data_IF_989829437821
#
_entry.id   IF_989829437821
#
_cell.length_a   1.000
_cell.length_b   1.000
_cell.length_c   1.000
_cell.angle_alpha   90.00
_cell.angle_beta   90.00
_cell.angle_gamma   90.00
#
_symmetry.space_group_name_H-M   'P 1'
#
loop_
_entity.id
_entity.type
_entity.pdbx_description
1 polymer ?
#
# COMPACT_ATOMS: atom_id res chain seq x y z
N UNK A 1 -11.50 20.76 -3.19
CA UNK A 1 -10.18 20.19 -2.02
C UNK A 1 -10.47 19.97 -0.86
N UNK A 2 -10.00 18.70 -0.14
CA UNK A 2 -10.44 18.04 0.60
C UNK A 2 -9.38 18.29 2.03
N UNK A 3 -9.69 19.84 2.54
CA UNK A 3 -8.06 19.49 3.69
C UNK A 3 -8.12 18.48 4.55
N UNK A 4 -8.99 17.57 4.94
CA UNK A 4 -8.80 16.16 5.50
C UNK A 4 -8.28 15.36 4.77
N UNK A 5 -8.42 15.15 3.85
CA UNK A 5 -7.76 14.34 2.62
C UNK A 5 -6.26 14.44 2.13
N UNK A 6 -5.62 15.98 2.00
CA UNK A 6 -4.31 16.46 2.22
C UNK A 6 -3.51 16.37 3.21
N UNK A 7 -4.38 16.04 4.43
CA UNK A 7 -3.65 16.06 5.66
C UNK A 7 -3.43 14.93 5.73
N UNK A 8 -4.05 13.85 5.79
CA UNK A 8 -4.42 12.56 6.17
C UNK A 8 -2.54 11.92 4.72
N UNK A 9 -2.80 12.33 3.23
CA UNK A 9 -1.73 11.94 2.63
C UNK A 9 -0.49 13.21 2.92
N UNK A 10 -0.26 13.83 3.43
CA UNK A 10 0.86 14.32 3.87
C UNK A 10 1.39 13.39 5.32
N UNK A 11 0.81 13.43 6.37
CA UNK A 11 1.10 12.39 7.21
C UNK A 11 1.32 11.07 6.48
N UNK A 12 1.09 10.30 5.77
CA UNK A 12 1.29 9.20 5.23
C UNK A 12 2.64 9.17 4.32
N UNK A 13 2.83 10.24 3.79
CA UNK A 13 4.13 10.43 2.68
C UNK A 13 4.99 10.94 4.06
N UNK A 14 5.05 11.42 4.80
CA UNK A 14 5.76 12.03 6.00
C UNK A 14 6.44 10.79 6.47
N UNK A 15 5.45 9.94 6.87
CA UNK A 15 6.43 9.10 7.71
C UNK A 15 6.95 7.95 6.88
N UNK A 16 7.00 8.00 5.83
CA UNK A 16 7.94 7.00 4.55
C UNK A 16 9.47 7.72 4.40
N UNK A 17 9.75 8.90 4.92
CA UNK A 17 10.75 9.27 5.13
C UNK A 17 11.89 8.65 5.79
N UNK A 18 13.25 8.03 5.21
CA UNK A 18 14.34 6.99 5.68
C UNK A 18 13.96 5.86 6.21
N UNK A 19 13.19 5.43 5.12
CA UNK A 19 12.47 4.15 5.06
C UNK A 19 12.17 3.35 4.04
N UNK A 20 12.18 2.57 4.05
CA UNK A 20 11.75 1.02 2.88
C UNK A 20 10.97 2.15 1.80
N UNK A 21 9.99 2.39 2.37
CA UNK A 21 9.13 3.04 1.60
C UNK A 21 9.82 3.94 0.41
N UNK A 22 10.39 5.13 1.29
CA UNK A 22 11.20 6.05 0.48
C UNK A 22 12.16 5.07 -0.42
N UNK A 23 12.57 4.47 -0.18
CA UNK A 23 13.96 3.72 -0.98
C UNK A 23 13.22 3.06 -2.59
N UNK A 24 12.06 2.66 -2.02
CA UNK A 24 10.91 2.39 -3.49
C UNK A 24 10.60 3.39 -4.04
N UNK A 25 10.52 4.78 -3.49
CA UNK A 25 9.76 5.81 -4.03
C UNK A 25 8.27 5.66 -3.95
N UNK A 26 7.20 5.42 -2.96
CA UNK A 26 6.31 5.31 -2.83
C UNK A 26 5.30 6.50 -2.22
N UNK A 27 4.35 6.67 -2.72
CA UNK A 27 4.02 8.06 -2.56
C UNK A 27 2.41 7.76 -2.64
N UNK A 28 2.09 8.16 -0.94
CA UNK A 28 0.13 8.44 -1.01
C UNK A 28 -0.62 9.43 -1.73
N UNK A 29 -1.08 8.90 -2.77
CA UNK A 29 -1.99 9.85 -3.85
C UNK A 29 -3.73 10.23 -3.49
N UNK A 30 -4.13 9.40 -3.23
CA UNK A 30 -5.50 8.98 -2.32
C UNK A 30 -6.13 8.75 -1.59
N UNK A 31 -6.82 9.39 -0.53
CA UNK A 31 -7.76 8.38 -0.07
C UNK A 31 -9.11 8.89 0.22
N UNK A 32 -9.78 7.62 0.53
CA UNK A 32 -11.37 8.09 0.68
C UNK A 32 -11.78 7.61 1.90
N UNK A 33 -13.00 6.71 1.76
CA UNK A 33 -13.78 6.53 3.27
C UNK A 33 -13.44 5.29 3.74
N UNK A 34 -13.43 4.30 2.43
CA UNK A 34 -12.78 2.91 3.10
C UNK A 34 -11.63 2.72 2.16
N UNK A 35 -11.07 3.56 1.51
CA UNK A 35 -9.50 3.17 0.51
C UNK A 35 -8.51 3.97 1.10
N UNK A 36 -7.00 3.55 0.92
CA UNK A 36 -6.20 4.12 0.59
C UNK A 36 -5.21 3.68 -0.34
N UNK A 37 -5.02 5.09 -1.42
CA UNK A 37 -4.29 4.71 -2.62
C UNK A 37 -2.64 4.85 -2.36
N UNK A 38 -1.55 4.08 -2.80
CA UNK A 38 -0.40 4.63 -2.69
C UNK A 38 -0.08 4.34 -4.24
N UNK A 39 1.10 5.25 -4.85
CA UNK A 39 1.56 4.67 -6.27
C UNK A 39 3.18 4.56 -6.00
N UNK A 40 3.99 3.77 -7.29
CA UNK A 40 5.16 3.94 -6.79
C UNK A 40 5.84 3.72 -8.94
N UNK A 41 7.00 4.01 -9.04
CA UNK A 41 7.53 4.06 -10.38
C UNK A 41 8.10 2.61 -10.64
N UNK A 42 7.91 2.64 -11.91
CA UNK A 42 8.59 1.12 -12.22
C UNK A 42 10.16 1.32 -12.90
N UNK A 43 11.07 1.10 -12.41
CA UNK A 43 12.52 1.83 -12.89
C UNK A 43 12.71 0.32 -12.97
N UNK A 44 14.39 0.13 -13.45
CA UNK A 44 15.38 -0.74 -12.77
C UNK A 44 15.63 -0.77 -11.54
N UNK A 45 15.52 0.15 -10.57
CA UNK A 45 15.86 -0.14 -9.14
C UNK A 45 14.70 -1.43 -8.39
N UNK A 46 13.40 -1.76 -8.95
CA UNK A 46 12.89 -2.19 -9.01
C UNK A 46 12.43 -3.36 -9.76
N UNK A 47 13.00 -3.75 -11.04
CA UNK A 47 13.01 -4.86 -11.99
C UNK A 47 13.32 -6.23 -11.18
N UNK A 48 13.17 -7.10 -12.54
CA UNK A 48 13.60 -8.38 -11.71
C UNK A 48 14.60 -8.40 -12.95
N UNK A 49 15.06 -9.47 -13.55
CA UNK A 49 16.08 -9.64 -14.27
C UNK A 49 15.52 -10.03 -15.40
N UNK A 50 14.22 -10.27 -16.06
CA UNK A 50 14.08 -9.83 -17.22
C UNK A 50 13.57 -8.60 -17.69
N UNK A 51 13.59 -7.46 -16.61
CA UNK A 51 13.38 -6.02 -17.25
C UNK A 51 11.59 -5.86 -16.94
N UNK A 52 11.19 -6.41 -15.92
CA UNK A 52 9.80 -5.65 -15.59
C UNK A 52 9.49 -6.24 -14.09
N UNK A 53 8.67 -5.62 -13.71
CA UNK A 53 8.28 -5.24 -12.16
C UNK A 53 8.49 -6.60 -11.53
N UNK A 54 9.55 -6.13 -10.41
CA UNK A 54 9.67 -7.77 -9.38
C UNK A 54 8.04 -7.94 -8.94
N UNK A 55 7.69 -9.17 -8.40
CA UNK A 55 6.69 -9.64 -7.80
C UNK A 55 6.89 -8.80 -6.30
N UNK A 56 8.21 -9.17 -5.63
CA UNK A 56 8.36 -9.06 -4.50
C UNK A 56 8.36 -7.10 -4.25
N UNK A 57 8.82 -6.41 -4.91
CA UNK A 57 8.35 -4.85 -5.08
C UNK A 57 6.62 -4.51 -5.07
N UNK A 58 6.17 -5.58 -5.76
CA UNK A 58 4.60 -5.17 -6.06
C UNK A 58 3.97 -4.96 -4.34
N UNK A 59 4.94 -6.60 -3.83
CA UNK A 59 4.10 -7.31 -2.49
C UNK A 59 4.80 -5.82 -1.43
N UNK A 60 5.52 -5.46 -1.84
CA UNK A 60 6.24 -4.09 -0.45
C UNK A 60 5.30 -3.24 -0.79
N UNK A 61 4.59 -3.02 -2.32
CA UNK A 61 4.16 -1.63 -2.33
C UNK A 61 2.67 -2.45 -1.77
N UNK A 62 2.13 -3.54 -1.82
CA UNK A 62 0.83 -3.80 -1.69
C UNK A 62 0.80 -3.50 0.17
N UNK A 63 1.46 -4.00 0.74
CA UNK A 63 2.15 -4.36 2.36
C UNK A 63 2.07 -2.84 2.85
N UNK A 64 2.66 -2.32 2.54
CA UNK A 64 2.95 -0.67 2.96
C UNK A 64 1.35 0.14 3.07
N UNK A 65 1.01 -0.05 1.39
CA UNK A 65 -0.21 1.03 1.80
C UNK A 65 -1.50 0.18 2.11
N UNK A 66 -1.39 -1.42 2.59
CA UNK A 66 -2.41 -1.72 3.64
C UNK A 66 -2.07 -1.67 5.25
N UNK A 67 -0.97 -1.32 5.36
CA UNK A 67 -0.47 -1.48 6.82
C UNK A 67 -0.75 0.29 7.00
N UNK A 68 -0.63 0.67 6.53
CA UNK A 68 -0.78 2.36 6.29
C UNK A 68 -2.29 3.05 6.31
N UNK A 69 -3.16 1.96 5.79
CA UNK A 69 -4.43 2.40 5.74
C UNK A 69 -5.13 2.14 6.88
N UNK A 70 -4.18 0.78 7.80
CA UNK A 70 -4.76 0.06 9.10
C UNK A 70 -4.26 1.19 9.98
N UNK A 71 -3.15 1.52 9.68
CA UNK A 71 -3.03 3.16 10.78
C UNK A 71 -4.01 4.07 10.77
N UNK A 72 -3.90 4.55 9.78
CA UNK A 72 -5.17 5.53 8.87
C UNK A 72 -7.01 5.31 9.30
N UNK A 73 -7.14 3.92 9.40
CA UNK A 73 -8.23 3.84 9.94
C UNK A 73 -8.60 3.38 11.15
N UNK A 74 -7.67 3.19 12.24
CA UNK A 74 -7.86 2.76 13.33
C UNK A 74 -7.46 3.57 14.31
N UNK A 75 -6.78 4.77 14.08
CA UNK A 75 -6.65 5.50 14.91
C UNK A 75 -4.69 5.14 15.15
N UNK A 76 -4.04 5.13 14.41
CA UNK A 76 -2.70 5.07 14.44
C UNK A 76 -1.94 5.19 15.91
N UNK A 77 -2.21 6.28 16.71
CA UNK A 77 -1.56 6.82 17.64
C UNK A 77 -1.78 6.02 19.10
N UNK A 78 -3.07 5.20 19.08
CA UNK A 78 -3.53 4.05 19.85
C UNK A 78 -3.62 2.89 19.55
N UNK A 79 -2.50 2.43 18.73
CA UNK A 79 -2.23 1.13 17.99
C UNK A 79 -1.28 0.90 17.38
N UNK A 80 -0.40 -0.27 17.76
CA UNK A 80 0.37 -0.45 16.41
C UNK A 80 0.01 -1.36 15.59
N UNK A 81 0.11 -1.19 14.36
CA UNK A 81 -0.09 -2.26 13.28
C UNK A 81 1.00 -2.93 12.48
N UNK A 82 1.01 -4.21 12.38
CA UNK A 82 1.74 -4.92 12.00
C UNK A 82 1.25 -5.78 10.98
N UNK A 83 1.79 -6.12 9.41
CA UNK A 83 1.50 -6.85 8.81
C UNK A 83 1.55 -8.44 9.54
N UNK A 84 1.07 -9.16 9.29
CA UNK A 84 1.22 -10.61 9.33
C UNK A 84 0.93 -11.56 8.42
N UNK A 85 0.19 -11.37 7.43
CA UNK A 85 -0.09 -11.93 6.44
C UNK A 85 -0.07 -11.72 5.00
N UNK A 86 0.45 -11.64 3.77
CA UNK A 86 0.06 -11.09 2.43
C UNK A 86 0.27 -11.98 1.64
N UNK A 87 -0.61 -12.02 0.69
CA UNK A 87 -0.77 -13.16 -0.27
C UNK A 87 -0.92 -12.28 -1.40
N UNK A 88 0.01 -12.37 -2.57
CA UNK A 88 -0.08 -12.10 -3.99
C UNK A 88 -0.46 -12.48 -5.29
N UNK A 89 -1.11 -12.37 -6.46
CA UNK A 89 -1.38 -12.69 -7.29
C UNK A 89 -0.70 -12.02 -8.64
N UNK A 90 0.23 -12.44 -9.27
CA UNK A 90 0.65 -11.05 -10.46
C UNK A 90 0.62 -11.79 -11.38
N UNK A 91 -0.92 -11.23 -12.11
CA UNK A 91 -1.78 -11.24 -13.18
C UNK A 91 -0.89 -10.76 -14.63
N UNK A 92 -0.16 -9.52 -14.73
CA UNK A 92 0.52 -8.93 -15.74
C UNK A 92 1.65 -8.14 -15.79
N UNK A 93 2.65 -8.25 -16.42
CA UNK A 93 3.88 -8.10 -16.73
C UNK A 93 3.70 -6.24 -16.37
N UNK A 94 4.57 -5.49 -15.94
CA UNK A 94 4.75 -4.26 -16.34
C UNK A 94 6.70 -3.67 -16.31
N UNK A 95 6.98 -2.70 -17.24
CA UNK A 95 8.50 -2.61 -17.67
C UNK A 95 8.57 -1.20 -17.11
N UNK A 96 7.51 -0.65 -17.42
CA UNK A 96 7.66 1.35 -16.73
C UNK A 96 6.81 1.63 -16.33
N UNK A 97 6.55 3.37 -16.35
CA UNK A 97 5.43 3.41 -15.65
C UNK A 97 5.42 4.11 -14.54
N UNK A 98 4.36 3.61 -13.88
CA UNK A 98 3.89 3.65 -12.25
C UNK A 98 2.48 2.49 -12.31
N UNK A 99 2.65 1.87 -11.15
CA UNK A 99 1.72 1.09 -10.74
C UNK A 99 1.06 1.93 -9.33
N UNK A 100 -0.39 1.75 -9.27
CA UNK A 100 -0.58 2.61 -8.33
C UNK A 100 -1.59 1.34 -7.40
N UNK A 101 -1.45 0.88 -6.26
CA UNK A 101 -1.89 -0.08 -5.47
C UNK A 101 -3.19 1.10 -4.60
N UNK A 102 -4.30 0.11 -4.36
CA UNK A 102 -5.72 0.74 -3.71
C UNK A 102 -5.96 -0.51 -2.57
N UNK A 103 -5.53 -0.09 -1.42
CA UNK A 103 -6.15 -0.73 -0.53
C UNK A 103 -7.77 -0.52 0.14
N UNK A 104 -8.25 -1.45 0.11
CA UNK A 104 -10.08 -1.53 0.48
C UNK A 104 -10.46 -2.43 1.54
N UNK A 105 -10.63 -2.19 2.51
CA UNK A 105 -11.31 -2.73 3.68
C UNK A 105 -11.93 -3.76 3.42
N UNK A 106 -12.08 -5.44 3.56
CA UNK A 106 -12.67 -6.31 3.68
C UNK A 106 -13.35 -6.66 4.86
N UNK A 107 -12.73 -6.19 6.05
CA UNK A 107 -12.93 -7.05 7.33
C UNK A 107 -12.33 -6.42 8.10
N UNK A 108 -13.06 -5.87 8.95
CA UNK A 108 -12.32 -4.92 10.05
C UNK A 108 -12.89 -5.15 11.75
N UNK A 109 -11.95 -6.48 12.08
CA UNK A 109 -12.37 -7.04 13.38
C UNK A 109 -11.61 -5.99 14.62
N UNK A 110 -11.81 -7.13 15.52
CA UNK A 110 -11.26 -5.46 16.98
C UNK A 110 -9.78 -5.51 17.12
N UNK A 111 -8.98 -6.76 16.47
CA UNK A 111 -7.38 -7.04 16.42
C UNK A 111 -7.09 -6.93 15.26
N UNK A 112 -7.77 -7.40 13.93
CA UNK A 112 -7.51 -8.22 13.00
C UNK A 112 -7.69 -7.54 11.77
N UNK A 113 -7.41 -6.88 11.06
CA UNK A 113 -8.01 -6.61 9.51
C UNK A 113 -7.65 -6.99 8.08
N UNK A 114 -8.56 -7.52 7.51
CA UNK A 114 -8.34 -8.15 6.09
C UNK A 114 -8.23 -6.86 5.25
N UNK A 115 -7.23 -6.38 4.04
CA UNK A 115 -7.49 -5.73 3.20
C UNK A 115 -7.49 -6.52 1.73
N UNK A 116 -8.24 -6.00 0.84
CA UNK A 116 -8.29 -6.11 -0.63
C UNK A 116 -6.94 -5.46 -1.18
N UNK A 117 -6.15 -5.34 -1.66
CA UNK A 117 -5.27 -4.49 -2.03
C UNK A 117 -4.90 -4.55 -4.23
N UNK A 118 -5.33 -3.89 -4.93
CA UNK A 118 -5.50 -4.05 -6.12
C UNK A 118 -4.63 -3.28 -6.71
N UNK A 119 -3.35 -3.77 -7.31
CA UNK A 119 -2.30 -2.94 -8.30
C UNK A 119 -2.48 -3.14 -9.65
N UNK A 120 -2.74 -1.49 -10.08
CA UNK A 120 -3.17 -1.57 -11.70
C UNK A 120 -1.97 -0.61 -11.98
N UNK A 121 -2.06 -0.27 -13.39
CA UNK A 121 -1.48 0.36 -14.47
C UNK A 121 -2.40 1.73 -14.45
N UNK A 122 -1.33 2.81 -15.12
CA UNK A 122 -2.27 4.39 -15.24
C UNK A 122 -3.35 4.00 -16.31
N UNK A 123 -3.47 3.02 -16.74
CA UNK A 123 -4.86 3.26 -17.27
C UNK A 123 -6.03 1.76 -16.59
N UNK A 124 -5.42 1.78 -15.31
CA UNK A 124 -6.78 0.59 -15.00
C UNK A 124 -6.46 -1.00 -15.36
N UNK A 125 -5.26 -1.13 -15.88
CA UNK A 125 -5.28 -2.78 -16.27
C UNK A 125 -4.55 -2.68 -14.86
N UNK A 126 -5.15 -4.41 -14.93
CA UNK A 126 -4.94 -5.21 -13.64
C UNK A 126 -3.38 -5.37 -13.40
N UNK A 127 -2.25 -5.48 -12.66
CA UNK A 127 -1.19 -6.12 -12.35
C UNK A 127 -1.12 -7.29 -11.54
N UNK A 128 -1.77 -6.98 -10.49
CA UNK A 128 -1.77 -7.89 -9.16
C UNK A 128 -3.02 -7.67 -8.44
N UNK A 129 -3.51 -9.08 -8.02
CA UNK A 129 -4.46 -9.01 -6.96
C UNK A 129 -3.63 -9.66 -5.32
N UNK A 130 -3.86 -8.73 -4.36
CA UNK A 130 -3.20 -8.72 -3.19
C UNK A 130 -4.23 -8.66 -2.23
N UNK A 131 -3.89 -9.89 -1.33
CA UNK A 131 -4.62 -9.72 0.09
C UNK A 131 -3.53 -9.53 1.40
N UNK A 132 -4.18 -8.66 2.48
CA UNK A 132 -3.18 -7.99 3.56
C UNK A 132 -3.88 -8.57 4.65
N UNK A 133 -3.21 -9.28 5.82
CA UNK A 133 -3.91 -9.16 7.16
C UNK A 133 -3.01 -8.43 7.88
N UNK A 134 -3.95 -7.39 8.95
CA UNK A 134 -2.71 -6.86 9.27
C UNK A 134 -3.81 -6.99 10.70
N UNK A 135 -2.42 -6.91 12.20
CA UNK A 135 -2.96 -7.02 13.64
C UNK A 135 -2.70 -5.40 14.39
N UNK A 136 -3.41 -4.97 14.99
CA UNK A 136 -3.58 -4.10 15.84
C UNK A 136 -3.55 -3.81 17.17
N UNK A 137 -2.52 -3.79 17.74
CA UNK A 137 -2.36 -4.13 19.35
C UNK A 137 -2.10 -2.70 19.79
N UNK A 138 -2.53 -2.60 20.89
CA UNK A 138 -2.38 -1.83 21.99
C UNK A 138 -1.19 -1.09 22.04
N UNK A 139 -0.93 0.31 22.10
CA UNK A 139 0.18 1.01 22.48
C UNK A 139 0.35 0.99 24.38
N UNK A 140 1.40 0.56 24.65
CA UNK A 140 1.57 0.35 26.10
C UNK A 140 1.75 2.06 26.88
#
# INVERSE_FOLDING_TARGET
MDEYKDKILKVCNDICKNTLMETLEIEFVDVGENYLVAKMPVTSKVHQPDGVLHGGATVALAESVGSAASYVFLDGQKVFVRGIETSANHVKSISEGEVYARATIIHKGRTTQLWDIRVTDINGNLISICKLTTIALPRA
#
